data_IF_021883472497
#
_entry.id   IF_021883472497
#
_cell.length_a   1.000
_cell.length_b   1.000
_cell.length_c   1.000
_cell.angle_alpha   90.00
_cell.angle_beta   90.00
_cell.angle_gamma   90.00
#
_symmetry.space_group_name_H-M   'P 1'
#
loop_
_entity.id
_entity.type
_entity.pdbx_description
1 polymer ?
#
# COMPACT_ATOMS: atom_id res chain seq x y z
N UNK A 1 31.66 45.61 -17.74
CA UNK A 1 30.79 46.06 -18.75
C UNK A 1 30.29 44.99 -19.29
N UNK A 2 28.68 45.17 -19.95
CA UNK A 2 27.46 44.43 -20.17
C UNK A 2 28.06 43.33 -21.20
N UNK A 3 27.70 41.94 -21.44
CA UNK A 3 27.08 41.77 -22.79
C UNK A 3 25.79 40.45 -22.16
N UNK A 4 24.56 41.34 -22.83
CA UNK A 4 23.57 40.66 -22.71
C UNK A 4 23.37 39.64 -23.63
N UNK A 5 22.77 38.34 -23.13
CA UNK A 5 22.49 37.57 -24.91
C UNK A 5 20.93 37.25 -24.83
N UNK A 6 20.61 37.52 -25.71
CA UNK A 6 19.16 37.43 -26.41
C UNK A 6 19.44 35.90 -26.92
N UNK A 7 18.46 35.27 -26.50
CA UNK A 7 17.67 33.66 -27.64
C UNK A 7 16.58 34.64 -28.39
N UNK A 8 16.96 33.99 -29.32
CA UNK A 8 15.92 33.95 -30.68
C UNK A 8 14.77 32.86 -30.54
N UNK A 9 13.65 32.80 -30.82
CA UNK A 9 12.62 31.95 -30.90
C UNK A 9 12.26 32.23 -32.77
N UNK A 10 12.68 30.52 -33.24
CA UNK A 10 12.34 29.99 -34.26
C UNK A 10 11.06 29.84 -34.48
N UNK A 11 9.92 30.04 -35.18
CA UNK A 11 8.99 28.88 -35.78
C UNK A 11 8.80 27.89 -36.21
N UNK A 12 8.07 26.71 -35.86
CA UNK A 12 7.93 25.54 -37.15
C UNK A 12 6.56 25.99 -37.87
N UNK A 13 7.17 25.56 -39.13
CA UNK A 13 6.04 26.15 -40.06
C UNK A 13 4.71 24.61 -40.51
N UNK A 14 3.69 25.22 -40.84
CA UNK A 14 2.54 24.42 -40.61
C UNK A 14 2.42 23.70 -42.32
N UNK A 15 2.33 22.73 -42.15
CA UNK A 15 2.51 21.75 -44.11
C UNK A 15 1.38 20.67 -44.10
N UNK A 16 0.59 21.06 -44.90
CA UNK A 16 -0.48 20.71 -45.68
C UNK A 16 -0.54 19.32 -46.34
N UNK A 17 -1.58 18.38 -45.83
CA UNK A 17 -1.94 16.82 -45.82
C UNK A 17 -2.01 17.09 -47.47
N UNK A 18 -1.51 15.25 -47.87
CA UNK A 18 -2.17 14.89 -49.34
C UNK A 18 -2.41 13.42 -48.77
N UNK A 19 -3.76 12.92 -49.23
CA UNK A 19 -4.61 11.66 -49.44
C UNK A 19 -3.89 10.59 -50.32
N UNK A 20 -4.38 9.35 -49.43
CA UNK A 20 -4.71 8.40 -50.56
C UNK A 20 -5.38 7.13 -49.66
N UNK A 21 -6.87 7.07 -50.42
CA UNK A 21 -7.24 6.41 -49.75
C UNK A 21 -7.35 4.85 -50.38
N UNK A 22 -7.74 3.57 -49.88
CA UNK A 22 -8.24 3.00 -48.53
C UNK A 22 -8.30 1.67 -48.48
N UNK A 23 -8.90 1.02 -47.46
CA UNK A 23 -9.48 -0.19 -47.21
C UNK A 23 -10.83 -0.42 -46.03
N UNK A 24 -11.84 -0.45 -46.50
CA UNK A 24 -13.11 -0.13 -45.48
C UNK A 24 -12.91 -1.21 -44.44
N UNK A 25 -13.27 -0.29 -43.39
CA UNK A 25 -13.43 -1.29 -41.76
C UNK A 25 -15.40 -0.59 -41.33
N UNK A 26 -15.69 -1.46 -41.08
CA UNK A 26 -17.52 -1.21 -40.88
C UNK A 26 -17.53 -0.19 -39.47
N UNK A 27 -18.63 0.91 -39.90
CA UNK A 27 -18.70 2.12 -38.51
C UNK A 27 -19.31 1.14 -37.75
N UNK A 28 -19.01 1.34 -36.10
CA UNK A 28 -19.82 1.53 -34.73
C UNK A 28 -20.03 2.75 -34.85
N UNK A 29 -21.96 2.74 -35.16
CA UNK A 29 -22.56 4.04 -34.67
C UNK A 29 -23.46 2.62 -33.15
N UNK A 30 -22.33 3.99 -31.92
CA UNK A 30 -23.26 3.38 -30.67
C UNK A 30 -22.70 4.70 -30.23
N UNK A 31 -23.25 5.89 -30.31
CA UNK A 31 -23.22 7.09 -29.47
C UNK A 31 -22.72 6.66 -27.75
N UNK A 32 -21.46 6.85 -27.63
CA UNK A 32 -20.63 6.53 -25.90
C UNK A 32 -21.30 8.35 -25.58
N UNK A 33 -22.15 8.43 -24.83
CA UNK A 33 -22.89 9.68 -23.96
C UNK A 33 -21.54 10.17 -22.85
N UNK A 34 -21.10 11.09 -22.89
CA UNK A 34 -20.29 11.61 -21.70
C UNK A 34 -20.99 11.28 -20.42
N UNK A 35 -20.65 10.61 -19.69
CA UNK A 35 -20.95 10.11 -17.71
C UNK A 35 -19.68 9.88 -17.57
N UNK A 36 -18.97 10.94 -16.49
CA UNK A 36 -19.06 12.35 -16.08
C UNK A 36 -17.56 12.70 -15.15
N UNK A 37 -17.85 14.19 -15.40
CA UNK A 37 -17.02 14.99 -14.89
C UNK A 37 -16.53 14.29 -13.29
N UNK A 38 -14.82 13.83 -13.18
CA UNK A 38 -14.44 13.43 -11.82
C UNK A 38 -14.56 15.03 -11.06
N UNK A 39 -15.66 15.39 -10.26
CA UNK A 39 -15.43 16.52 -9.47
C UNK A 39 -15.53 16.42 -8.06
N UNK A 40 -13.69 16.53 -7.64
CA UNK A 40 -13.09 16.42 -6.68
C UNK A 40 -14.09 17.48 -5.18
N UNK A 41 -15.10 16.85 -4.73
CA UNK A 41 -16.29 17.87 -3.95
C UNK A 41 -17.03 16.71 -2.93
N UNK A 42 -16.51 15.86 -3.04
CA UNK A 42 -17.17 14.86 -2.07
C UNK A 42 -16.27 15.37 -0.62
N UNK A 43 -16.25 15.90 0.57
CA UNK A 43 -16.19 15.95 1.60
C UNK A 43 -15.35 14.68 2.13
N UNK A 44 -14.11 14.77 2.11
CA UNK A 44 -13.80 13.84 2.57
C UNK A 44 -14.36 12.80 3.98
N UNK A 45 -15.06 12.82 4.70
CA UNK A 45 -15.84 12.46 5.71
C UNK A 45 -14.89 11.39 6.19
N UNK A 46 -14.18 11.70 7.81
CA UNK A 46 -13.42 11.68 8.65
C UNK A 46 -13.50 10.22 8.35
N UNK A 47 -12.69 9.18 7.40
CA UNK A 47 -12.71 8.01 8.39
C UNK A 47 -12.28 7.88 9.60
N UNK A 48 -12.63 8.07 10.59
CA UNK A 48 -12.31 7.13 12.41
C UNK A 48 -12.60 5.88 12.05
N UNK A 49 -11.64 5.27 11.17
CA UNK A 49 -11.66 3.43 11.06
C UNK A 49 -11.26 3.08 13.06
N UNK A 50 -12.37 3.33 13.51
CA UNK A 50 -12.56 2.56 14.43
C UNK A 50 -13.00 1.19 14.32
N UNK A 51 -13.08 0.71 12.70
CA UNK A 51 -13.03 -0.67 12.22
C UNK A 51 -12.16 -1.68 12.49
N UNK A 52 -12.68 -2.60 13.25
CA UNK A 52 -11.93 -3.81 13.33
C UNK A 52 -11.26 -4.22 11.65
N UNK A 53 -9.65 -4.72 12.06
CA UNK A 53 -9.15 -5.00 10.89
C UNK A 53 -10.14 -5.73 10.10
N UNK A 54 -10.19 -6.17 8.50
CA UNK A 54 -10.76 -6.88 7.83
C UNK A 54 -9.87 -8.25 7.87
N UNK A 55 -10.45 -9.21 8.17
CA UNK A 55 -9.98 -10.42 8.08
C UNK A 55 -9.08 -10.60 6.86
N UNK A 56 -7.59 -10.62 6.45
CA UNK A 56 -6.93 -10.92 5.38
C UNK A 56 -7.11 -12.19 4.48
N UNK A 57 -7.37 -13.43 5.01
CA UNK A 57 -7.99 -13.84 4.47
C UNK A 57 -8.82 -13.97 3.48
N UNK A 58 -10.11 -13.31 3.93
CA UNK A 58 -11.50 -12.79 3.26
C UNK A 58 -11.46 -11.75 2.44
N UNK A 59 -10.23 -10.81 2.25
CA UNK A 59 -10.13 -9.51 1.48
C UNK A 59 -10.33 -9.80 0.30
N UNK A 60 -10.94 -9.26 -0.40
CA UNK A 60 -10.96 -8.90 -2.02
C UNK A 60 -10.07 -8.24 -3.12
N UNK A 61 -9.80 -8.41 -4.37
CA UNK A 61 -8.90 -7.27 -4.53
C UNK A 61 -9.43 -6.58 -4.80
N UNK A 62 -10.08 -5.58 -4.58
CA UNK A 62 -10.99 -4.04 -4.47
C UNK A 62 -10.43 -3.58 -3.30
N UNK A 63 -10.78 -4.61 -2.11
CA UNK A 63 -10.06 -4.05 -0.54
C UNK A 63 -8.51 -3.65 -0.55
N UNK A 64 -8.31 -4.49 -1.24
CA UNK A 64 -6.69 -4.82 -1.41
C UNK A 64 -5.88 -3.49 -2.26
N UNK A 65 -6.40 -3.41 -3.08
CA UNK A 65 -5.99 -2.66 -3.91
C UNK A 65 -6.49 -1.02 -3.49
N UNK A 66 -7.62 -0.65 -2.51
CA UNK A 66 -8.19 0.80 -1.51
C UNK A 66 -6.57 0.67 -0.66
N UNK A 67 -6.22 -0.46 -0.10
CA UNK A 67 -5.32 -0.50 1.07
C UNK A 67 -3.94 0.37 -0.08
N UNK A 68 -3.69 -0.52 -0.69
CA UNK A 68 -2.20 -0.09 -1.46
C UNK A 68 -2.32 1.78 -1.96
N UNK A 69 -3.91 1.70 -2.48
CA UNK A 69 -3.91 3.24 -2.96
C UNK A 69 -3.73 4.16 -1.72
N UNK A 70 -4.43 3.57 -0.82
CA UNK A 70 -4.25 4.87 0.77
C UNK A 70 -2.89 4.80 1.09
N UNK A 71 -1.81 3.72 0.88
CA UNK A 71 -0.43 3.87 1.16
C UNK A 71 0.28 4.36 0.40
N UNK A 72 -0.58 4.69 -1.49
CA UNK A 72 0.66 5.48 -1.99
C UNK A 72 -0.08 6.98 -1.75
N UNK A 73 -1.13 7.31 -1.49
CA UNK A 73 -2.03 8.00 -1.55
C UNK A 73 -1.01 9.07 -0.15
N UNK A 74 -1.47 8.59 0.72
CA UNK A 74 -0.91 9.23 2.32
C UNK A 74 0.69 8.98 2.07
N UNK A 75 1.55 8.36 1.53
CA UNK A 75 2.83 8.39 1.23
C UNK A 75 3.21 9.95 0.65
N UNK A 76 2.47 10.19 -0.94
CA UNK A 76 2.92 11.23 -1.76
C UNK A 76 2.23 12.79 -1.28
N UNK A 77 1.19 12.74 -0.15
CA UNK A 77 1.04 14.08 0.86
C UNK A 77 1.71 14.01 1.68
N UNK A 78 1.97 13.31 2.51
CA UNK A 78 3.18 13.32 3.43
C UNK A 78 4.17 14.03 2.91
N UNK A 79 5.08 13.55 1.57
CA UNK A 79 6.13 14.28 0.41
C UNK A 79 5.80 15.51 0.39
N UNK A 80 4.63 15.95 0.16
CA UNK A 80 3.92 17.46 -0.09
C UNK A 80 4.21 18.67 1.44
N UNK A 81 4.44 17.35 2.83
CA UNK A 81 3.92 17.97 3.73
C UNK A 81 2.32 18.75 3.93
N UNK A 82 1.54 17.96 3.13
CA UNK A 82 0.11 18.01 3.48
C UNK A 82 -0.60 16.82 4.33
N UNK A 83 0.41 17.02 5.76
CA UNK A 83 0.23 16.35 7.12
C UNK A 83 -1.46 15.87 6.96
N UNK A 84 -2.64 16.69 7.35
CA UNK A 84 -3.71 16.61 7.97
C UNK A 84 -4.29 15.71 6.41
N UNK A 85 -4.10 16.36 5.52
CA UNK A 85 -4.69 15.16 4.62
C UNK A 85 -4.26 13.81 4.37
N UNK A 86 -2.73 13.52 4.71
CA UNK A 86 -1.95 12.74 4.38
C UNK A 86 -2.54 11.61 5.33
N UNK A 87 -2.93 12.25 6.58
CA UNK A 87 -3.08 11.13 8.11
C UNK A 87 -4.24 10.35 7.43
N UNK A 88 -5.33 10.84 7.20
CA UNK A 88 -6.24 9.44 7.40
C UNK A 88 -6.42 8.27 6.01
N UNK A 89 -5.30 8.43 5.20
CA UNK A 89 -5.12 7.51 4.22
C UNK A 89 -3.77 6.55 5.12
N UNK A 90 -3.01 7.29 5.44
CA UNK A 90 -1.92 6.59 6.37
C UNK A 90 -2.02 5.76 7.44
N UNK A 91 -3.46 5.93 8.04
CA UNK A 91 -4.22 5.39 9.24
C UNK A 91 -4.89 3.84 8.26
N UNK A 92 -4.79 3.74 7.26
CA UNK A 92 -5.85 2.74 6.30
C UNK A 92 -4.82 1.82 6.32
N UNK A 93 -2.93 2.72 5.47
CA UNK A 93 -2.08 2.03 4.93
C UNK A 93 -1.63 1.22 6.82
N UNK A 94 -1.64 2.25 7.30
CA UNK A 94 -0.73 1.79 8.85
C UNK A 94 -1.58 0.56 9.45
N UNK A 95 -2.98 0.34 9.83
CA UNK A 95 -3.85 -0.57 9.86
C UNK A 95 -3.40 -1.65 9.16
N UNK A 96 -2.97 -1.55 7.65
CA UNK A 96 -3.08 -3.19 7.30
C UNK A 96 -1.36 -3.51 6.91
N UNK A 97 -0.57 -2.60 7.95
CA UNK A 97 1.10 -3.09 7.88
C UNK A 97 1.38 -2.64 7.23
N UNK A 98 1.45 -1.59 6.32
CA UNK A 98 2.36 -1.01 5.64
C UNK A 98 3.42 0.22 6.50
N UNK A 99 4.44 -0.98 6.36
CA UNK A 99 5.23 0.12 7.33
C UNK A 99 5.87 1.48 7.10
N UNK A 100 5.88 2.04 5.53
CA UNK A 100 6.12 3.36 5.09
C UNK A 100 5.15 4.49 5.98
N UNK A 101 3.76 3.53 5.94
CA UNK A 101 2.78 4.73 6.61
C UNK A 101 2.77 4.21 8.11
N UNK A 102 3.07 3.20 8.67
CA UNK A 102 2.84 3.28 10.22
C UNK A 102 4.40 4.36 10.59
N UNK A 103 5.36 4.55 9.93
CA UNK A 103 6.96 5.14 10.19
C UNK A 103 6.55 6.75 9.45
N UNK A 104 5.19 6.85 8.93
CA UNK A 104 5.24 8.35 8.52
C UNK A 104 4.07 8.65 9.64
N UNK A 105 2.89 7.86 10.20
CA UNK A 105 1.83 8.18 10.68
C UNK A 105 2.59 8.52 12.34
N UNK A 106 3.94 7.77 12.90
CA UNK A 106 4.27 7.61 13.58
C UNK A 106 4.84 9.55 13.70
N UNK A 107 5.44 9.74 12.91
CA UNK A 107 6.24 11.11 12.57
C UNK A 107 5.58 11.98 13.31
N UNK A 108 4.16 12.01 12.28
CA UNK A 108 2.96 12.92 12.23
C UNK A 108 2.72 13.32 14.21
N UNK A 109 2.31 12.30 14.84
CA UNK A 109 2.27 12.12 15.77
C UNK A 109 3.20 12.58 17.28
N UNK A 110 4.46 12.00 16.48
CA UNK A 110 5.43 12.41 17.55
C UNK A 110 6.24 13.84 17.18
N UNK A 111 6.25 14.51 16.28
CA UNK A 111 7.03 15.73 16.19
C UNK A 111 5.65 16.52 16.15
N UNK A 112 4.06 16.20 16.08
CA UNK A 112 2.64 17.11 15.97
C UNK A 112 2.59 17.99 14.70
N UNK A 113 2.89 17.00 13.53
CA UNK A 113 2.95 17.89 12.40
C UNK A 113 1.51 18.04 11.89
N UNK A 114 1.41 19.38 10.69
CA UNK A 114 0.39 19.91 10.65
C UNK A 114 -0.66 20.36 11.55
N UNK A 115 -1.81 20.02 11.88
CA UNK A 115 -2.75 20.14 12.98
C UNK A 115 -2.85 19.24 13.96
N UNK A 116 -2.05 18.40 13.98
CA UNK A 116 -2.45 17.22 14.99
C UNK A 116 -1.10 17.62 16.36
N UNK A 117 -1.99 17.53 17.51
CA UNK A 117 -1.16 18.00 18.24
C UNK A 117 -0.26 16.63 18.61
N UNK A 118 0.82 16.98 19.24
CA UNK A 118 2.18 16.34 19.54
C UNK A 118 1.91 15.31 20.66
N UNK A 119 2.39 13.76 20.18
CA UNK A 119 2.73 13.01 21.52
C UNK A 119 3.72 12.13 21.12
N UNK A 120 4.49 12.06 21.43
CA UNK A 120 6.17 11.29 21.79
C UNK A 120 5.73 9.76 21.76
N UNK A 121 4.74 9.28 22.59
CA UNK A 121 4.81 8.15 22.63
C UNK A 121 3.99 7.01 21.79
N UNK A 122 2.86 7.98 21.72
CA UNK A 122 2.27 7.34 20.20
C UNK A 122 2.81 7.96 18.76
N UNK A 123 3.66 8.52 18.66
CA UNK A 123 4.48 8.45 17.77
C UNK A 123 5.79 7.64 17.41
N UNK A 124 6.23 7.34 18.77
CA UNK A 124 6.87 6.36 18.55
C UNK A 124 6.61 5.04 18.95
N UNK A 125 5.30 4.56 19.40
CA UNK A 125 4.85 3.94 19.35
C UNK A 125 4.27 2.79 17.55
N UNK A 126 3.88 3.89 17.03
CA UNK A 126 4.03 3.32 15.37
C UNK A 126 5.13 3.45 14.88
N UNK A 127 6.24 4.22 15.27
CA UNK A 127 7.71 3.86 14.34
C UNK A 127 8.32 2.65 15.00
N UNK A 128 7.81 1.96 16.15
CA UNK A 128 8.21 1.17 17.02
C UNK A 128 7.47 -0.29 16.26
N UNK A 129 6.01 -0.19 15.76
CA UNK A 129 5.48 -1.25 14.97
C UNK A 129 5.81 -1.40 13.53
N UNK A 130 6.67 -0.21 13.23
CA UNK A 130 7.23 -0.31 11.80
C UNK A 130 8.66 -0.72 11.53
N UNK A 131 9.13 -0.99 12.76
CA UNK A 131 10.26 -1.43 12.86
C UNK A 131 10.71 -2.83 13.37
N UNK A 132 10.22 -3.66 12.36
CA UNK A 132 10.44 -5.36 12.46
C UNK A 132 11.73 -5.75 11.41
N UNK A 133 12.81 -6.99 11.73
CA UNK A 133 13.61 -7.10 11.37
C UNK A 133 13.91 -7.47 9.69
N UNK A 134 13.08 -7.31 9.12
CA UNK A 134 12.91 -7.01 7.70
C UNK A 134 12.64 -6.02 7.26
N UNK A 135 12.49 -5.17 7.51
CA UNK A 135 11.85 -3.63 6.84
C UNK A 135 12.98 -3.02 6.61
N UNK A 136 12.84 -1.77 6.05
CA UNK A 136 13.55 -0.45 6.58
C UNK A 136 14.55 -0.47 7.27
N UNK A 137 16.05 -0.52 7.31
CA UNK A 137 16.88 -0.43 8.22
C UNK A 137 16.53 1.38 8.66
N UNK A 138 16.78 2.18 8.09
CA UNK A 138 16.19 3.44 8.47
C UNK A 138 14.97 3.63 9.13
N UNK A 139 13.89 2.52 9.46
CA UNK A 139 12.66 2.80 9.97
C UNK A 139 13.27 2.51 11.64
N UNK A 140 13.90 1.02 10.99
CA UNK A 140 15.05 0.40 12.65
C UNK A 140 15.80 1.53 13.61
N UNK A 141 16.71 2.50 12.56
CA UNK A 141 17.62 3.20 13.60
C UNK A 141 17.07 4.41 13.96
N UNK A 142 15.78 5.03 12.89
CA UNK A 142 14.75 6.02 13.92
C UNK A 142 14.29 5.78 14.99
N UNK A 143 13.61 5.02 14.61
CA UNK A 143 13.12 4.01 16.24
C UNK A 143 13.87 4.20 17.27
N UNK A 144 15.66 3.78 17.55
CA UNK A 144 16.38 3.67 18.01
C UNK A 144 16.53 4.85 18.56
N UNK A 145 16.61 5.85 17.61
CA UNK A 145 17.08 7.27 18.27
C UNK A 145 16.36 8.18 18.60
N UNK A 146 14.97 7.82 18.56
CA UNK A 146 13.64 8.58 19.25
C UNK A 146 13.76 7.77 20.38
N UNK A 147 13.94 6.26 21.10
CA UNK A 147 14.06 5.80 21.91
C UNK A 147 14.85 6.49 22.98
N UNK A 148 16.14 6.92 22.62
CA UNK A 148 17.26 7.50 23.36
C UNK A 148 16.86 9.41 24.15
N UNK A 149 15.88 9.61 23.52
CA UNK A 149 15.18 10.64 23.87
C UNK A 149 14.11 10.71 25.04
N UNK A 150 13.49 9.89 25.34
CA UNK A 150 12.87 9.06 26.34
C UNK A 150 12.89 8.64 27.29
N UNK A 151 12.35 10.14 28.44
CA UNK A 151 12.93 8.91 29.98
C UNK A 151 12.58 7.70 30.01
N UNK A 152 13.41 6.80 31.06
CA UNK A 152 13.72 5.36 31.44
C UNK A 152 12.31 4.98 31.55
N UNK A 153 11.48 5.79 32.13
CA UNK A 153 10.09 5.89 33.14
C UNK A 153 8.77 5.17 31.98
N UNK A 154 9.50 5.71 31.05
CA UNK A 154 8.25 5.55 30.18
C UNK A 154 8.14 4.35 29.12
N UNK A 155 9.55 3.62 28.76
CA UNK A 155 10.50 2.90 27.98
C UNK A 155 8.96 1.35 28.18
N UNK A 156 8.78 1.25 29.47
CA UNK A 156 7.82 -0.43 29.59
C UNK A 156 6.47 -0.04 28.96
N UNK A 157 5.66 1.31 29.20
CA UNK A 157 4.63 1.90 27.98
C UNK A 157 4.76 1.46 26.64
N UNK A 158 6.22 2.10 26.19
CA UNK A 158 6.20 2.30 24.68
C UNK A 158 6.29 0.43 24.39
N UNK A 159 7.38 -0.06 24.59
CA UNK A 159 7.44 -1.45 24.61
C UNK A 159 5.91 -2.42 24.94
N UNK A 160 5.18 -2.15 25.54
CA UNK A 160 3.77 -2.40 25.53
C UNK A 160 2.90 -1.93 24.58
N UNK A 161 2.97 -1.00 24.28
CA UNK A 161 2.03 -0.91 23.10
C UNK A 161 2.98 -1.13 21.89
N UNK A 162 3.78 -1.17 21.61
CA UNK A 162 4.69 -1.82 20.31
C UNK A 162 4.50 -3.22 20.44
N UNK A 163 4.49 -3.88 21.26
CA UNK A 163 4.30 -5.13 21.14
C UNK A 163 2.40 -5.53 20.70
N UNK A 164 1.51 -4.61 21.23
CA UNK A 164 0.00 -4.65 21.00
C UNK A 164 0.23 -4.40 19.58
N UNK A 165 0.63 -3.15 19.22
CA UNK A 165 0.40 -2.63 18.39
C UNK A 165 0.78 -3.59 17.01
N UNK A 166 1.88 -4.49 17.09
CA UNK A 166 2.35 -5.83 15.97
C UNK A 166 1.59 -6.68 16.39
N UNK A 167 1.21 -6.84 17.47
CA UNK A 167 -0.13 -8.24 17.68
C UNK A 167 -1.25 -7.95 16.75
N UNK A 168 -1.44 -6.56 16.77
CA UNK A 168 -2.76 -5.87 15.62
C UNK A 168 -2.48 -5.44 14.20
N UNK A 169 -1.16 -4.85 13.94
CA UNK A 169 -1.07 -4.13 12.77
C UNK A 169 0.76 -5.16 12.04
N UNK A 170 0.81 -5.49 12.86
CA UNK A 170 2.55 -6.11 12.37
C UNK A 170 2.35 -7.04 11.71
N UNK A 171 3.60 -6.95 10.65
CA UNK A 171 3.58 -7.85 9.29
C UNK A 171 3.05 -9.56 9.51
N UNK A 172 2.83 -10.30 10.40
CA UNK A 172 2.66 -11.41 10.90
C UNK A 172 1.26 -11.09 10.89
N UNK A 173 0.32 -10.22 11.79
CA UNK A 173 -0.33 -10.04 12.08
C UNK A 173 -1.98 -9.69 10.66
N UNK A 174 -1.16 -8.97 9.99
CA UNK A 174 -1.93 -8.72 8.43
C UNK A 174 -1.54 -9.10 7.40
N UNK A 175 -1.24 -10.09 7.59
CA UNK A 175 -0.34 -10.90 5.88
C UNK A 175 0.56 -10.09 5.32
N UNK A 176 1.07 -8.48 5.99
CA UNK A 176 1.60 -7.75 4.58
C UNK A 176 3.68 -8.21 5.32
N UNK A 177 4.05 -8.85 4.01
CA UNK A 177 5.54 -9.36 4.14
C UNK A 177 5.76 -7.72 3.40
N UNK A 178 6.97 -7.26 4.08
CA UNK A 178 8.00 -6.53 3.78
C UNK A 178 9.31 -6.42 3.90
N UNK A 179 10.07 -6.53 2.78
CA UNK A 179 11.43 -6.85 2.50
C UNK A 179 11.87 -5.53 1.66
N UNK A 180 13.52 -5.58 1.90
CA UNK A 180 14.15 -4.62 1.02
C UNK A 180 13.96 -5.47 -0.30
N UNK A 181 14.08 -4.74 -1.56
CA UNK A 181 14.50 -5.28 -2.63
C UNK A 181 15.49 -4.54 -3.66
N UNK A 182 16.37 -5.15 -3.95
CA UNK A 182 17.59 -4.17 -4.42
C UNK A 182 17.44 -4.58 -6.47
N UNK A 183 17.33 -3.53 -6.70
CA UNK A 183 17.38 -2.99 -8.63
C UNK A 183 19.08 -3.86 -9.18
N UNK A 184 18.70 -5.43 -9.63
CA UNK A 184 19.37 -5.83 -10.31
C UNK A 184 20.92 -4.60 -10.98
N UNK A 185 22.28 -4.65 -10.85
CA UNK A 185 22.85 -3.80 -11.38
C UNK A 185 23.13 -2.52 -11.04
N UNK A 186 22.13 -1.94 -9.56
CA UNK A 186 22.57 -0.91 -9.25
C UNK A 186 22.68 -1.08 -7.36
N UNK A 187 22.97 -0.30 -7.02
CA UNK A 187 23.39 0.14 -5.14
C UNK A 187 21.76 0.16 -4.47
N UNK A 188 20.81 0.56 -5.83
CA UNK A 188 19.46 1.37 -5.34
C UNK A 188 19.00 0.13 -4.79
N UNK A 189 18.13 0.25 -3.36
CA UNK A 189 17.26 -0.42 -2.89
C UNK A 189 16.13 -0.01 -2.51
N UNK A 190 14.59 -0.22 -2.57
CA UNK A 190 13.86 0.13 -1.59
C UNK A 190 12.33 -1.17 -0.91
N UNK A 191 11.97 -0.70 -0.11
CA UNK A 191 11.14 -1.54 0.98
C UNK A 191 9.83 -1.84 -0.30
N UNK A 192 9.57 -2.86 -0.24
CA UNK A 192 8.42 -3.43 -1.58
C UNK A 192 7.74 -4.16 0.02
N UNK A 193 6.15 -4.39 0.07
CA UNK A 193 5.31 -4.71 1.30
C UNK A 193 4.50 -5.52 0.42
N UNK A 194 4.08 -6.41 0.29
CA UNK A 194 3.29 -7.19 -0.61
C UNK A 194 2.23 -8.13 0.56
N UNK A 195 0.88 -7.88 0.74
CA UNK A 195 -0.10 -8.21 1.00
C UNK A 195 0.18 -9.80 0.83
N UNK A 196 -0.32 -10.60 1.97
CA UNK A 196 -0.06 -12.04 1.38
C UNK A 196 -1.44 -12.58 0.55
N UNK A 197 -1.37 -12.86 -0.42
CA UNK A 197 -2.68 -13.41 -0.96
C UNK A 197 -3.54 -12.80 -1.97
N UNK A 198 -2.87 -11.57 -2.68
CA UNK A 198 -3.41 -10.78 -3.45
C UNK A 198 -3.98 -12.03 -4.94
N UNK A 199 -3.49 -12.96 -5.22
CA UNK A 199 -4.32 -14.07 -5.93
C UNK A 199 -5.22 -14.88 -5.01
N UNK A 200 -5.11 -15.42 -4.44
CA UNK A 200 -6.26 -15.94 -3.82
C UNK A 200 -7.55 -16.56 -4.09
N UNK A 201 -7.76 -15.78 -5.65
CA UNK A 201 -8.77 -16.78 -6.65
C UNK A 201 -8.55 -18.05 -6.76
N UNK A 202 -7.47 -18.55 -6.38
CA UNK A 202 -6.84 -20.12 -6.60
C UNK A 202 -7.48 -21.54 -5.75
N UNK A 203 -8.97 -21.19 -5.86
CA UNK A 203 -9.78 -21.72 -5.11
C UNK A 203 -10.21 -22.45 -6.19
N UNK A 204 -11.23 -22.11 -6.94
CA UNK A 204 -11.42 -22.69 -8.29
C UNK A 204 -11.04 -23.02 -9.33
N UNK A 205 -10.35 -22.18 -9.77
CA UNK A 205 -8.86 -22.12 -10.65
C UNK A 205 -7.77 -23.02 -10.23
N UNK A 206 -7.77 -23.00 -9.02
CA UNK A 206 -6.30 -24.15 -8.55
C UNK A 206 -7.23 -25.20 -8.38
N UNK A 207 -8.16 -25.78 -8.23
CA UNK A 207 -8.92 -26.81 -8.45
C UNK A 207 -9.49 -27.39 -9.84
N UNK A 208 -9.59 -26.30 -10.84
CA UNK A 208 -9.53 -26.58 -12.35
C UNK A 208 -8.54 -26.99 -12.22
N UNK A 209 -6.95 -26.29 -12.12
CA UNK A 209 -5.74 -26.92 -12.69
C UNK A 209 -5.16 -28.19 -12.16
N UNK A 210 -5.49 -28.28 -10.91
CA UNK A 210 -5.05 -29.41 -10.07
C UNK A 210 -6.11 -30.37 -10.95
N UNK A 211 -7.23 -30.43 -10.82
CA UNK A 211 -7.75 -31.24 -11.76
C UNK A 211 -7.17 -31.60 -13.13
N UNK A 212 -7.29 -30.80 -14.13
CA UNK A 212 -6.66 -30.71 -15.31
C UNK A 212 -5.19 -31.70 -15.31
N UNK A 213 -4.26 -31.27 -14.39
CA UNK A 213 -2.84 -31.65 -14.32
C UNK A 213 -2.58 -33.17 -13.45
N UNK A 214 -3.59 -33.62 -12.28
CA UNK A 214 -3.42 -34.25 -11.10
C UNK A 214 -4.64 -35.13 -11.23
N UNK A 215 -6.14 -34.96 -11.66
CA UNK A 215 -7.14 -35.41 -11.51
C UNK A 215 -7.78 -35.86 -10.40
N UNK A 216 -7.82 -34.29 -9.39
CA UNK A 216 -8.24 -34.87 -7.95
C UNK A 216 -9.52 -33.76 -7.90
N UNK A 217 -10.44 -34.18 -7.66
CA UNK A 217 -11.59 -33.34 -7.72
C UNK A 217 -12.51 -33.09 -6.63
N UNK A 218 -11.71 -33.01 -5.34
CA UNK A 218 -11.85 -32.65 -3.47
C UNK A 218 -11.07 -32.54 -2.75
N UNK A 219 -11.40 -31.37 -2.00
CA UNK A 219 -10.26 -31.59 -0.91
C UNK A 219 -11.49 -31.30 0.38
N UNK A 220 -11.90 -32.43 1.08
CA UNK A 220 -12.92 -31.92 2.02
C UNK A 220 -12.11 -32.02 3.70
N UNK A 221 -11.84 -31.05 4.08
CA UNK A 221 -11.33 -30.44 5.65
C UNK A 221 -12.31 -31.21 6.74
N UNK A 222 -12.30 -32.41 7.26
CA UNK A 222 -12.99 -32.72 8.73
C UNK A 222 -11.88 -32.47 9.32
N UNK A 223 -12.32 -31.59 10.19
CA UNK A 223 -11.40 -30.74 11.47
C UNK A 223 -10.76 -31.37 12.31
N UNK A 224 -10.31 -33.15 12.03
CA UNK A 224 -9.40 -34.17 13.35
C UNK A 224 -8.35 -35.01 11.97
N UNK A 225 -7.29 -34.96 12.40
CA UNK A 225 -6.05 -35.45 11.47
C UNK A 225 -6.37 -36.64 11.58
N UNK A 226 -6.94 -36.98 10.18
CA UNK A 226 -6.46 -38.22 9.80
C UNK A 226 -6.94 -38.54 8.52
N UNK A 227 -6.06 -39.04 7.50
CA UNK A 227 -6.35 -40.23 6.01
C UNK A 227 -6.94 -39.17 4.89
N UNK A 228 -5.96 -39.18 4.03
CA UNK A 228 -6.67 -38.66 2.59
C UNK A 228 -7.11 -39.98 1.77
N UNK A 229 -8.41 -40.49 1.44
CA UNK A 229 -8.64 -41.62 0.86
C UNK A 229 -9.05 -40.64 -0.97
N UNK A 230 -8.08 -41.40 -1.75
CA UNK A 230 -8.63 -41.00 -3.11
C UNK A 230 -9.27 -42.07 -3.98
N UNK A 231 -10.10 -41.24 -4.68
CA UNK A 231 -10.97 -42.15 -5.66
C UNK A 231 -10.70 -41.24 -7.36
N UNK A 232 -10.57 -42.05 -8.95
CA UNK A 232 -10.59 -41.69 -9.68
C UNK A 232 -11.92 -41.37 -10.41
N UNK A 233 -11.31 -40.02 -10.80
CA UNK A 233 -12.85 -39.14 -11.82
C UNK A 233 -13.11 -40.15 -13.12
N UNK A 234 -14.33 -39.88 -14.06
CA UNK A 234 -14.98 -40.72 -14.60
C UNK A 234 -15.30 -39.80 -15.77
#
# INVERSE_FOLDING_TARGET
MVLTSQFLMAGVPEAAAKSRAGHDLPAPNTQVQPSSEYTPTQPMEEIVVEGELPDVDDMNSFEVIHYYNANARGGQLYKMRRYDDAKPFLEVGAQLGFKMSQARLGAIYAYGLGTTERDAVKGITWIGVAAEPRTDPTITKHYRDLLKQIPPGEMPKIEAMVAEGRAKYGSSATGTNCQMIRSAGSHMSWLNCEVKDMYRFRSAADAYHLCLIQGIESIQSDGEMAAISVTPCS
#
